data_IF_196926677850
#
_entry.id   IF_196926677850
#
_cell.length_a   1.000
_cell.length_b   1.000
_cell.length_c   1.000
_cell.angle_alpha   90.00
_cell.angle_beta   90.00
_cell.angle_gamma   90.00
#
_symmetry.space_group_name_H-M   'P 1'
#
loop_
_entity.id
_entity.type
_entity.pdbx_description
1 polymer ?
#
# COMPACT_ATOMS: atom_id res chain seq x y z
N UNK A 1 12.27 -7.41 -1.41
CA UNK A 1 11.72 -8.45 -2.21
C UNK A 1 11.88 -9.82 -1.08
N UNK A 2 10.68 -9.57 0.12
CA UNK A 2 10.58 -11.08 0.76
C UNK A 2 9.42 -11.70 0.38
N UNK A 3 8.95 -12.90 0.98
CA UNK A 3 8.06 -14.18 0.47
C UNK A 3 7.11 -13.65 1.38
N UNK A 4 6.61 -12.50 1.76
CA UNK A 4 4.99 -12.48 2.07
C UNK A 4 4.95 -11.16 1.43
N UNK A 5 3.69 -10.35 1.24
CA UNK A 5 2.58 -9.98 1.18
C UNK A 5 3.20 -8.06 1.49
N UNK A 6 3.14 -7.02 0.47
CA UNK A 6 4.09 -6.23 0.52
C UNK A 6 3.86 -5.34 1.55
N UNK A 7 2.22 -5.50 2.03
CA UNK A 7 2.17 -5.29 3.28
C UNK A 7 2.57 -5.04 4.42
N UNK A 8 2.76 -7.00 4.89
CA UNK A 8 3.53 -7.01 6.09
C UNK A 8 4.83 -7.17 5.91
N UNK A 9 5.65 -6.93 4.30
CA UNK A 9 7.57 -6.66 4.76
C UNK A 9 7.63 -5.32 4.70
N UNK A 10 6.09 -4.45 3.97
CA UNK A 10 6.24 -3.33 4.23
C UNK A 10 6.59 -2.89 6.17
N UNK A 11 5.52 -3.00 6.73
CA UNK A 11 5.65 -3.11 8.30
C UNK A 11 6.39 -3.59 9.13
N UNK A 12 6.99 -5.06 8.57
CA UNK A 12 8.21 -5.35 8.79
C UNK A 12 9.35 -4.28 8.89
N UNK A 13 9.66 -4.03 7.76
CA UNK A 13 10.82 -2.67 7.29
C UNK A 13 10.80 -1.57 7.90
N UNK A 14 9.67 -1.25 8.52
CA UNK A 14 9.24 0.19 8.73
C UNK A 14 9.45 0.02 10.47
N UNK A 15 9.34 -1.33 10.99
CA UNK A 15 9.93 -1.94 12.36
C UNK A 15 11.36 -1.88 12.35
N UNK A 16 12.14 -2.09 11.70
CA UNK A 16 13.72 -2.66 11.51
C UNK A 16 14.41 -1.16 11.21
N UNK A 17 13.96 -0.52 10.68
CA UNK A 17 14.01 1.46 9.94
C UNK A 17 14.00 1.82 11.84
N UNK A 18 12.72 2.09 12.00
CA UNK A 18 12.83 2.27 13.61
C UNK A 18 13.77 2.00 14.63
N UNK A 19 13.51 0.98 14.75
CA UNK A 19 15.07 -0.26 15.41
C UNK A 19 16.34 0.24 15.43
N UNK A 20 16.44 0.75 13.99
CA UNK A 20 18.39 1.24 13.84
C UNK A 20 18.35 2.92 13.85
N UNK A 21 17.51 3.66 14.03
CA UNK A 21 17.50 4.90 13.48
C UNK A 21 16.77 5.56 15.26
N UNK A 22 15.71 5.28 15.77
CA UNK A 22 15.23 5.91 16.89
C UNK A 22 14.72 4.58 18.05
N UNK A 23 15.81 4.00 18.46
CA UNK A 23 15.71 2.59 19.18
C UNK A 23 14.65 2.35 20.72
N UNK A 24 14.93 4.01 21.11
CA UNK A 24 13.75 4.08 22.23
C UNK A 24 12.68 4.73 21.69
N UNK A 25 12.13 4.25 20.60
CA UNK A 25 10.71 4.63 20.43
C UNK A 25 9.45 3.55 21.58
N UNK A 26 8.48 3.93 21.52
CA UNK A 26 8.61 3.02 22.32
C UNK A 26 7.36 1.65 21.72
N UNK A 27 7.60 0.58 22.20
CA UNK A 27 7.22 -0.47 21.50
C UNK A 27 5.75 -0.45 21.17
N UNK A 28 4.49 0.35 21.91
CA UNK A 28 3.13 0.59 21.62
C UNK A 28 3.46 1.54 20.50
N UNK A 29 4.19 2.60 20.12
CA UNK A 29 4.24 3.11 18.98
C UNK A 29 4.81 2.21 17.72
N UNK A 30 5.83 1.50 17.68
CA UNK A 30 6.29 1.09 16.59
C UNK A 30 4.88 0.10 16.41
N UNK A 31 4.39 -1.05 17.30
CA UNK A 31 3.55 -1.63 16.90
C UNK A 31 2.09 -0.86 16.02
N UNK A 32 2.16 0.34 16.95
CA UNK A 32 0.70 1.09 15.80
C UNK A 32 1.29 1.69 14.36
N UNK A 33 2.88 1.68 14.29
CA UNK A 33 3.00 1.75 13.11
C UNK A 33 3.35 0.58 12.24
N UNK A 34 3.36 -0.54 12.71
CA UNK A 34 3.51 -1.62 11.99
C UNK A 34 1.60 -2.44 11.83
N UNK A 35 0.90 -1.98 12.55
CA UNK A 35 -0.26 -2.05 12.09
C UNK A 35 -1.13 -1.05 10.84
N UNK A 36 -0.67 0.03 10.92
CA UNK A 36 -1.09 0.78 9.97
C UNK A 36 -0.65 0.73 8.77
N UNK A 37 0.70 -0.05 8.74
CA UNK A 37 1.29 -0.05 7.32
C UNK A 37 0.47 -1.67 7.29
N UNK A 38 0.40 -2.83 7.90
CA UNK A 38 -0.32 -4.20 7.24
C UNK A 38 -1.37 -4.29 6.95
N UNK A 39 -2.37 -3.20 7.82
CA UNK A 39 -3.80 -3.36 7.62
C UNK A 39 -4.11 -2.19 6.48
N UNK A 40 -3.38 -0.80 6.14
CA UNK A 40 -3.97 0.30 4.96
C UNK A 40 -4.66 -0.24 3.63
N UNK A 41 -4.35 -1.65 3.55
CA UNK A 41 -5.00 -1.90 2.52
C UNK A 41 -6.76 -2.73 2.80
N UNK A 42 -6.77 -2.82 3.80
CA UNK A 42 -8.03 -3.62 4.57
C UNK A 42 -9.71 -2.75 4.69
N UNK A 43 -10.08 -2.39 3.95
CA UNK A 43 -11.31 -1.57 3.92
C UNK A 43 -12.23 -1.67 4.89
N UNK A 44 -13.04 -0.85 5.70
CA UNK A 44 -14.52 -1.23 6.64
C UNK A 44 -13.67 -1.81 7.66
N UNK A 45 -12.57 -2.42 8.07
CA UNK A 45 -11.72 -2.55 8.74
C UNK A 45 -11.03 -1.97 10.15
N UNK A 46 -10.09 -1.35 9.12
CA UNK A 46 -8.98 -0.09 9.58
C UNK A 46 -9.27 1.25 10.46
N UNK A 47 -10.67 1.65 9.93
CA UNK A 47 -11.26 2.25 10.44
C UNK A 47 -11.79 2.14 11.79
N UNK A 48 -11.71 0.88 12.59
CA UNK A 48 -12.20 0.71 13.93
C UNK A 48 -11.13 0.62 14.80
N UNK A 49 -10.17 0.38 13.93
CA UNK A 49 -9.06 -0.46 15.22
C UNK A 49 -8.22 0.43 15.83
N UNK A 50 -7.62 1.47 15.04
CA UNK A 50 -6.56 2.46 15.22
C UNK A 50 -6.52 4.18 14.54
N UNK A 51 -6.51 4.87 15.29
CA UNK A 51 -6.68 5.98 14.68
C UNK A 51 -5.25 6.18 13.72
N UNK A 52 -4.32 5.69 13.60
CA UNK A 52 -3.18 6.13 12.49
C UNK A 52 -3.57 4.85 11.18
N UNK A 53 -3.94 4.05 11.64
CA UNK A 53 -4.41 3.04 10.77
C UNK A 53 -5.42 3.33 10.13
N UNK A 54 -6.09 4.00 10.40
CA UNK A 54 -7.65 5.24 9.86
C UNK A 54 -6.90 6.09 8.64
N UNK A 55 -6.29 6.79 9.47
CA UNK A 55 -5.27 8.11 8.54
C UNK A 55 -4.48 7.75 7.79
N UNK A 56 -3.77 6.51 7.60
CA UNK A 56 -2.81 6.04 6.40
C UNK A 56 -3.47 5.51 5.35
N UNK A 57 -4.65 4.63 5.91
CA UNK A 57 -6.11 4.20 4.76
C UNK A 57 -6.45 5.14 4.18
N UNK A 58 -7.60 5.94 4.72
CA UNK A 58 -7.52 7.62 4.32
C UNK A 58 -6.60 7.85 3.44
N UNK A 59 -5.00 8.58 3.78
CA UNK A 59 -4.73 9.24 2.69
C UNK A 59 -4.32 8.53 1.28
N UNK A 60 -4.21 6.88 1.62
CA UNK A 60 -3.94 6.01 0.32
C UNK A 60 -5.06 5.90 -0.38
N UNK A 61 -6.37 6.25 -0.08
CA UNK A 61 -7.45 6.60 -0.93
C UNK A 61 -7.76 7.89 -1.75
N UNK A 62 -6.98 8.58 -0.84
CA UNK A 62 -7.05 10.04 -1.40
C UNK A 62 -5.97 10.53 -2.37
N UNK A 63 -4.78 9.96 -2.03
CA UNK A 63 -3.86 9.52 -2.91
C UNK A 63 -4.11 9.15 -4.70
N UNK A 64 -5.23 7.88 -4.40
CA UNK A 64 -5.74 7.19 -5.16
C UNK A 64 -7.04 7.68 -6.13
N UNK A 65 -7.00 9.21 -5.74
CA UNK A 65 -8.21 9.94 -6.18
C UNK A 65 -9.75 9.24 -5.47
N UNK A 66 -9.56 8.56 -4.93
CA UNK A 66 -11.21 8.03 -3.93
C UNK A 66 -11.12 8.28 -3.13
N UNK A 67 -12.11 9.30 -2.79
CA UNK A 67 -12.69 10.47 -1.83
C UNK A 67 -13.53 9.60 -0.77
N UNK A 68 -12.80 9.23 0.41
CA UNK A 68 -14.20 9.04 1.58
C UNK A 68 -14.67 9.72 2.11
N UNK A 69 -16.08 9.18 2.22
CA UNK A 69 -17.39 10.79 2.79
C UNK A 69 -16.76 10.99 3.81
N UNK A 70 -15.68 10.53 4.52
CA UNK A 70 -15.69 10.54 6.85
C UNK A 70 -14.14 11.56 6.14
N UNK A 71 -13.14 11.60 4.96
CA UNK A 71 -11.93 12.54 4.98
C UNK A 71 -12.01 13.77 5.00
N UNK A 72 -11.43 13.89 5.21
CA UNK A 72 -11.48 15.39 5.98
C UNK A 72 -10.19 16.54 4.94
N UNK A 73 -10.42 15.60 3.58
CA UNK A 73 -9.14 16.22 2.35
C UNK A 73 -10.21 16.19 1.09
N UNK A 74 -9.97 17.56 0.74
CA UNK A 74 -10.86 17.77 -0.55
C UNK A 74 -9.77 17.80 -1.68
N UNK A 75 -10.60 17.73 -2.84
CA UNK A 75 -9.89 18.56 -4.19
C UNK A 75 -8.81 18.72 -4.31
N UNK A 76 -8.71 20.43 -2.95
CA UNK A 76 -7.79 21.24 -3.32
C UNK A 76 -6.47 21.16 -2.70
N UNK A 77 -7.07 20.06 -1.57
CA UNK A 77 -5.71 19.36 -0.92
C UNK A 77 -4.77 18.76 -1.69
N UNK A 78 -6.02 17.42 -2.38
CA UNK A 78 -5.15 16.66 -3.38
C UNK A 78 -4.19 17.80 -4.55
N UNK A 79 -4.87 18.12 -5.41
CA UNK A 79 -4.28 19.17 -5.77
C UNK A 79 -2.87 20.17 -5.42
N UNK A 80 -2.87 20.68 -4.16
CA UNK A 80 -1.76 21.25 -3.43
C UNK A 80 -0.47 20.11 -3.00
N UNK A 81 -0.63 19.33 -2.83
CA UNK A 81 -0.01 17.96 -2.19
C UNK A 81 0.64 17.28 -3.67
N UNK A 82 0.09 17.37 -4.92
CA UNK A 82 0.63 16.96 -6.35
C UNK A 82 1.68 18.33 -6.30
N UNK A 83 0.99 19.34 -6.85
CA UNK A 83 1.92 20.72 -7.14
C UNK A 83 2.96 20.67 -6.53
N UNK A 84 2.88 19.88 -5.40
CA UNK A 84 4.05 20.17 -3.98
C UNK A 84 5.49 18.81 -4.35
N UNK A 85 4.48 17.45 -4.25
CA UNK A 85 5.56 15.89 -4.55
C UNK A 85 4.35 15.56 -5.94
N UNK A 86 5.23 15.91 -7.47
CA UNK A 86 4.86 15.53 -8.43
C UNK A 86 4.63 13.83 -8.35
N UNK A 87 3.46 12.86 -8.61
CA UNK A 87 3.23 11.73 -8.71
C UNK A 87 4.01 11.18 -9.43
N UNK A 88 5.00 11.37 -10.43
CA UNK A 88 5.84 10.24 -11.41
C UNK A 88 5.18 8.99 -11.25
N UNK A 89 3.85 8.97 -11.92
CA UNK A 89 2.47 7.48 -12.61
C UNK A 89 2.89 6.24 -11.58
N UNK A 90 2.39 6.82 -10.24
CA UNK A 90 2.56 6.13 -9.23
C UNK A 90 1.77 4.74 -9.54
N UNK A 91 0.17 5.04 -10.35
CA UNK A 91 -0.70 4.10 -10.41
C UNK A 91 0.41 2.74 -11.40
N UNK A 92 0.76 3.26 -12.42
CA UNK A 92 1.61 2.04 -13.12
C UNK A 92 3.28 1.80 -12.43
N UNK A 93 3.54 2.86 -11.54
CA UNK A 93 5.17 2.17 -11.05
C UNK A 93 4.38 1.24 -10.03
N UNK A 94 3.87 1.55 -9.31
CA UNK A 94 3.43 0.51 -8.10
C UNK A 94 2.98 -0.25 -8.21
N UNK A 95 1.96 -0.53 -9.42
CA UNK A 95 1.57 -1.44 -10.00
C UNK A 95 2.04 -2.79 -10.53
N UNK A 96 3.05 -2.03 -10.98
CA UNK A 96 3.75 -3.00 -11.97
C UNK A 96 5.35 -3.70 -10.70
N UNK A 97 5.93 -2.72 -10.08
CA UNK A 97 6.80 -3.17 -8.97
C UNK A 97 5.57 -4.52 -8.23
N UNK A 98 4.44 -4.02 -7.56
CA UNK A 98 3.70 -5.67 -6.98
C UNK A 98 3.48 -6.71 -7.79
N UNK A 99 3.18 -6.22 -8.52
CA UNK A 99 3.15 -7.51 -9.96
C UNK A 99 4.27 -8.40 -9.84
N UNK A 100 5.09 -7.78 -10.51
CA UNK A 100 6.73 -8.48 -10.77
C UNK A 100 7.15 -8.96 -9.13
N UNK A 101 7.31 -8.27 -8.22
CA UNK A 101 7.34 -9.04 -7.03
C UNK A 101 6.59 -10.34 -7.04
N UNK A 102 5.29 -10.25 -7.30
CA UNK A 102 4.89 -11.10 -7.06
C UNK A 102 4.96 -12.67 -7.70
N UNK A 103 5.10 -12.19 -9.83
CA UNK A 103 5.70 -12.93 -10.35
C UNK A 103 6.96 -14.06 -10.51
N UNK A 104 7.64 -12.75 -9.86
CA UNK A 104 9.33 -13.60 -9.71
C UNK A 104 9.40 -14.42 -8.03
N UNK A 105 8.34 -14.09 -7.25
CA UNK A 105 8.33 -15.19 -6.07
C UNK A 105 8.58 -16.62 -6.18
N UNK A 106 9.14 -17.32 -5.78
CA UNK A 106 9.34 -18.93 -5.39
C UNK A 106 7.80 -19.25 -4.93
N UNK A 107 6.50 -18.58 -4.45
CA UNK A 107 5.32 -18.95 -3.70
C UNK A 107 4.45 -17.50 -4.24
N UNK A 108 4.22 -17.52 -5.61
CA UNK A 108 3.01 -16.16 -5.71
C UNK A 108 2.44 -16.38 -5.17
N UNK A 109 1.38 -17.23 -4.99
CA UNK A 109 0.15 -17.53 -4.12
C UNK A 109 0.09 -16.99 -2.47
N UNK A 110 1.41 -17.20 -1.92
CA UNK A 110 1.84 -16.20 -0.79
C UNK A 110 2.09 -14.91 -0.92
N UNK A 111 2.89 -14.57 -1.92
CA UNK A 111 3.21 -13.50 -1.97
C UNK A 111 1.96 -12.72 -2.27
N UNK A 112 0.99 -12.85 -3.45
CA UNK A 112 0.04 -12.08 -3.80
C UNK A 112 -1.16 -13.55 -3.91
N UNK A 113 -1.71 -13.11 -2.59
CA UNK A 113 -2.91 -13.87 -2.84
C UNK A 113 -4.05 -14.18 -3.48
N UNK A 114 -4.83 -14.70 -4.00
CA UNK A 114 -5.89 -14.98 -5.06
C UNK A 114 -7.08 -13.76 -4.23
N UNK A 115 -7.83 -13.04 -4.80
CA UNK A 115 -8.74 -11.97 -4.42
C UNK A 115 -8.68 -11.08 -3.60
N UNK A 116 -7.25 -10.55 -3.58
CA UNK A 116 -5.94 -9.35 -2.62
C UNK A 116 -5.71 -8.22 -4.06
N UNK A 117 -5.71 -6.91 -3.35
CA UNK A 117 -4.95 -6.27 -4.69
C UNK A 117 -3.99 -6.86 -5.54
N UNK A 118 -2.83 -7.23 -4.49
CA UNK A 118 -1.82 -7.47 -5.37
C UNK A 118 -2.27 -9.14 -6.05
N UNK A 119 -2.70 -10.19 -5.77
CA UNK A 119 -3.24 -10.99 -6.58
C UNK A 119 -4.08 -10.84 -7.61
N UNK A 120 -4.99 -9.89 -7.66
CA UNK A 120 -5.45 -9.57 -8.92
C UNK A 120 -4.69 -8.69 -10.02
N UNK A 121 -4.05 -7.77 -9.66
CA UNK A 121 -2.85 -6.96 -10.35
C UNK A 121 -1.75 -8.07 -10.98
N UNK A 122 -1.56 -9.61 -9.92
CA UNK A 122 -0.43 -10.42 -10.52
C UNK A 122 -1.33 -11.38 -11.85
N UNK A 123 -2.58 -11.66 -11.52
CA UNK A 123 -3.68 -12.18 -12.19
C UNK A 123 -3.76 -11.24 -13.88
N UNK A 124 -3.99 -10.09 -13.48
CA UNK A 124 -4.45 -9.08 -14.72
C UNK A 124 -3.06 -9.11 -15.31
N UNK A 125 -1.85 -9.20 -14.75
CA UNK A 125 -0.35 -8.99 -16.09
C UNK A 125 -0.44 -10.76 -16.27
N UNK A 126 -0.83 -12.01 -15.98
CA UNK A 126 -0.65 -13.03 -16.60
C UNK A 126 -1.41 -12.80 -17.61
N UNK A 127 -2.72 -12.24 -17.60
CA UNK A 127 -4.24 -12.01 -18.94
C UNK A 127 -3.28 -11.21 -20.04
N UNK A 128 -2.51 -10.25 -19.57
CA UNK A 128 -2.53 -9.02 -20.62
C UNK A 128 -0.73 -8.85 -20.84
N UNK A 129 0.07 -10.20 -21.03
CA UNK A 129 1.47 -9.96 -21.14
C UNK A 129 2.18 -8.78 -22.14
N UNK A 130 1.61 -8.54 -23.07
CA UNK A 130 1.81 -7.10 -23.58
C UNK A 130 1.17 -5.95 -23.43
N UNK A 131 0.44 -6.01 -22.26
CA UNK A 131 0.58 -4.52 -21.77
C UNK A 131 1.01 -3.74 -21.31
N UNK A 132 1.38 -2.63 -21.43
CA UNK A 132 2.27 -1.79 -20.43
C UNK A 132 1.87 -0.52 -20.18
N UNK A 133 0.75 -0.25 -20.58
CA UNK A 133 -0.18 1.16 -19.43
C UNK A 133 -0.12 1.03 -17.80
N UNK A 134 -0.97 1.89 -17.43
CA UNK A 134 -1.38 1.08 -15.86
C UNK A 134 -2.24 -0.07 -16.02
N UNK A 135 -1.92 -0.59 -15.20
CA UNK A 135 -2.35 -2.32 -14.80
C UNK A 135 -3.62 -2.13 -14.91
N UNK A 136 -4.40 -3.15 -15.74
CA UNK A 136 -6.54 -3.12 -15.70
C UNK A 136 -6.64 -2.83 -14.59
N UNK A 137 -6.14 -3.39 -13.12
CA UNK A 137 -7.19 -3.62 -12.26
C UNK A 137 -7.74 -2.14 -11.65
N UNK A 138 -6.94 -1.05 -11.80
CA UNK A 138 -7.33 0.09 -11.74
C UNK A 138 -8.09 0.99 -11.88
#
# INVERSE_FOLDING_TARGET
DGPQCFEVEGADAATAFIASHAPDTPKGDVHEVWMAIALHTSPGIVERIFVLARLVHGAVLADFHVLHPDACVDQKDIEAAERTFPRGEIEKVLGDEVAEQAEQAQQPERKAPPATWPGELLRSKRENPGWTGVNMVF
#
